data_IF_407346208642
#
_entry.id   IF_407346208642
#
_cell.length_a   1.000
_cell.length_b   1.000
_cell.length_c   1.000
_cell.angle_alpha   90.00
_cell.angle_beta   90.00
_cell.angle_gamma   90.00
#
_symmetry.space_group_name_H-M   'P 1'
#
loop_
_entity.id
_entity.type
_entity.pdbx_description
1 polymer ?
#
# COMPACT_ATOMS: atom_id res chain seq x y z
N UNK A 1 2.57 3.69 46.89
CA UNK A 1 1.98 2.95 45.79
C UNK A 1 1.68 4.12 44.92
N UNK A 2 2.45 3.90 43.32
CA UNK A 2 2.29 5.17 42.38
C UNK A 2 0.66 5.03 41.75
N UNK A 3 0.46 5.73 41.82
CA UNK A 3 -1.34 6.11 40.86
C UNK A 3 -0.88 5.54 39.57
N UNK A 4 -1.55 4.25 39.09
CA UNK A 4 -1.55 3.75 37.74
C UNK A 4 -2.54 5.18 37.29
N UNK A 5 -1.71 5.62 36.15
CA UNK A 5 -2.61 7.04 35.39
C UNK A 5 -3.64 5.92 34.01
N UNK A 6 -4.54 6.06 33.94
CA UNK A 6 -5.63 5.09 33.53
C UNK A 6 -4.95 5.67 31.88
N UNK A 7 -4.39 5.17 31.04
CA UNK A 7 -4.31 5.75 29.95
C UNK A 7 -5.20 5.75 28.81
N UNK A 8 -5.92 6.49 28.46
CA UNK A 8 -7.29 7.06 27.69
C UNK A 8 -7.14 6.13 26.37
N UNK A 9 -8.23 5.27 26.49
CA UNK A 9 -8.83 4.60 25.30
C UNK A 9 -8.65 5.33 23.94
N UNK A 10 -7.94 5.21 23.30
CA UNK A 10 -8.35 6.51 21.91
C UNK A 10 -8.65 5.07 21.42
N UNK A 11 -10.01 5.12 20.79
CA UNK A 11 -11.16 3.85 20.58
C UNK A 11 -10.18 4.10 19.00
N UNK A 12 -9.85 3.20 18.29
CA UNK A 12 -9.34 2.88 16.71
C UNK A 12 -10.62 3.00 16.07
N UNK A 13 -11.02 4.04 15.60
CA UNK A 13 -12.06 3.68 14.11
C UNK A 13 -11.70 3.83 13.07
N UNK A 14 -12.31 2.43 12.29
CA UNK A 14 -11.75 2.61 10.93
C UNK A 14 -12.57 3.61 9.78
N UNK A 15 -11.61 4.05 9.19
CA UNK A 15 -12.36 5.37 8.21
C UNK A 15 -12.83 4.51 6.71
N UNK A 16 -14.17 5.02 6.40
CA UNK A 16 -14.93 5.20 5.19
C UNK A 16 -13.92 5.58 4.17
N UNK A 17 -14.34 5.07 2.82
CA UNK A 17 -13.33 5.35 1.75
C UNK A 17 -13.29 7.02 1.47
N UNK A 18 -14.76 7.52 1.98
CA UNK A 18 -14.81 9.22 1.55
C UNK A 18 -13.92 9.54 2.98
N UNK A 19 -14.20 9.23 4.21
CA UNK A 19 -13.22 9.77 5.26
C UNK A 19 -11.65 9.62 4.76
N UNK A 20 -11.52 8.87 4.38
CA UNK A 20 -9.54 8.30 4.06
C UNK A 20 -9.67 9.79 2.76
N UNK A 21 -10.30 10.16 1.85
CA UNK A 21 -10.16 11.06 0.80
C UNK A 21 -10.69 12.68 1.60
N UNK A 22 -11.29 12.70 1.99
CA UNK A 22 -11.33 13.56 2.82
C UNK A 22 -9.96 14.17 3.87
N UNK A 23 -10.00 13.48 4.49
CA UNK A 23 -8.46 13.10 5.35
C UNK A 23 -7.06 13.58 4.94
N UNK A 24 -6.97 12.74 3.30
CA UNK A 24 -6.21 13.29 2.76
C UNK A 24 -5.90 14.29 2.14
N UNK A 25 -6.80 15.25 1.19
CA UNK A 25 -7.21 16.27 1.39
C UNK A 25 -7.04 17.10 2.28
N UNK A 26 -7.37 16.83 3.47
CA UNK A 26 -6.70 17.86 4.65
C UNK A 26 -5.20 17.81 5.04
N UNK A 27 -4.65 16.41 4.99
CA UNK A 27 -2.98 16.20 5.14
C UNK A 27 -2.55 17.34 3.86
N UNK A 28 -2.79 17.55 2.29
CA UNK A 28 -2.52 18.22 1.31
C UNK A 28 -2.81 19.94 2.22
N UNK A 29 -3.65 20.08 2.89
CA UNK A 29 -3.98 21.45 3.14
C UNK A 29 -3.30 22.08 4.56
N UNK A 30 -2.78 21.26 5.44
CA UNK A 30 -2.16 21.15 6.51
C UNK A 30 -0.90 21.32 6.24
N UNK A 31 -0.32 20.55 5.31
CA UNK A 31 1.49 20.30 4.95
C UNK A 31 1.76 20.53 3.78
N UNK A 32 1.07 21.63 3.04
CA UNK A 32 1.25 21.80 1.58
C UNK A 32 2.56 22.04 0.91
N UNK A 33 3.86 22.03 1.36
CA UNK A 33 5.61 22.32 1.68
C UNK A 33 5.62 20.79 1.39
N UNK A 34 5.65 19.92 1.99
CA UNK A 34 5.63 18.29 1.82
C UNK A 34 4.77 17.17 1.42
N UNK A 35 3.56 17.74 0.66
CA UNK A 35 2.85 16.65 0.57
C UNK A 35 1.85 17.20 -1.04
N UNK A 36 1.16 16.04 -1.80
CA UNK A 36 0.77 16.44 -3.09
C UNK A 36 -0.23 15.42 -2.80
N UNK A 37 -1.50 15.64 -3.33
CA UNK A 37 -2.63 14.86 -3.54
C UNK A 37 -3.36 14.73 -4.48
N UNK A 38 -3.61 13.73 -5.28
CA UNK A 38 -4.16 13.37 -6.65
C UNK A 38 -5.08 12.30 -6.93
N UNK A 39 -6.16 12.65 -7.68
CA UNK A 39 -6.50 11.14 -8.12
C UNK A 39 -6.26 10.28 -9.38
N UNK A 40 -5.36 9.05 -9.09
CA UNK A 40 -4.76 8.52 -10.55
C UNK A 40 -5.66 8.48 -11.63
N UNK A 41 -6.53 8.58 -11.46
CA UNK A 41 -7.79 8.95 -12.80
C UNK A 41 -7.59 10.23 -13.70
N UNK A 42 -7.66 11.63 -12.60
CA UNK A 42 -7.57 12.76 -12.92
C UNK A 42 -5.96 12.96 -13.58
N UNK A 43 -5.73 12.38 -12.93
CA UNK A 43 -3.38 12.80 -12.77
C UNK A 43 -3.53 11.85 -14.49
N UNK A 44 -3.56 10.47 -14.71
CA UNK A 44 -3.71 10.08 -15.92
C UNK A 44 -4.97 9.98 -16.75
N UNK A 45 -5.94 10.53 -17.59
CA UNK A 45 -7.27 10.75 -17.73
C UNK A 45 -7.81 9.37 -17.86
N UNK A 46 -7.99 8.35 -16.91
CA UNK A 46 -8.25 7.35 -16.72
C UNK A 46 -9.81 7.31 -16.54
N UNK A 47 -10.03 6.26 -17.37
CA UNK A 47 -12.00 6.71 -17.56
C UNK A 47 -12.68 5.99 -16.12
N UNK A 48 -13.66 6.94 -15.45
CA UNK A 48 -14.11 6.65 -14.62
C UNK A 48 -15.72 6.27 -14.57
N UNK A 49 -15.27 4.69 -14.51
CA UNK A 49 -16.67 3.82 -15.13
C UNK A 49 -17.55 3.89 -14.31
N UNK A 50 -19.04 4.06 -14.28
CA UNK A 50 -20.35 4.34 -13.61
C UNK A 50 -20.79 3.55 -12.89
N UNK A 51 -20.07 1.78 -13.24
CA UNK A 51 -20.43 0.74 -12.52
C UNK A 51 -19.24 0.73 -11.04
N UNK A 52 -18.55 1.55 -11.15
CA UNK A 52 -17.05 1.68 -10.27
C UNK A 52 -17.34 2.64 -9.28
N UNK A 53 -18.52 2.79 -8.43
CA UNK A 53 -18.98 3.78 -8.15
C UNK A 53 -19.00 3.65 -6.63
N UNK A 54 -18.35 4.74 -5.57
CA UNK A 54 -18.15 4.90 -4.19
C UNK A 54 -19.10 5.81 -2.80
N UNK A 55 -19.10 5.51 -1.95
CA UNK A 55 -19.62 6.17 -1.10
C UNK A 55 -18.75 7.36 -0.03
N UNK A 56 -19.15 8.67 -0.37
CA UNK A 56 -18.63 9.61 0.03
C UNK A 56 -19.34 11.05 0.70
N UNK A 57 -19.35 11.27 2.08
CA UNK A 57 -20.48 12.28 2.50
C UNK A 57 -22.11 11.70 2.08
N UNK A 58 -22.03 10.27 2.26
CA UNK A 58 -23.68 9.44 1.94
C UNK A 58 -23.65 10.38 0.74
N UNK A 59 -22.88 10.71 -0.70
CA UNK A 59 -23.36 10.66 -2.03
C UNK A 59 -22.93 9.44 -2.54
N UNK A 60 -23.12 9.38 -3.72
CA UNK A 60 -22.07 8.41 -4.97
C UNK A 60 -21.75 9.02 -5.80
N UNK A 61 -20.00 8.40 -5.60
CA UNK A 61 -19.31 9.51 -6.13
C UNK A 61 -18.79 8.14 -7.24
N UNK A 62 -17.37 8.26 -8.36
CA UNK A 62 -16.89 7.67 -8.90
C UNK A 62 -15.72 6.67 -7.68
N UNK A 63 -15.85 5.77 -7.76
CA UNK A 63 -14.26 5.04 -7.32
C UNK A 63 -13.31 5.90 -7.87
N UNK A 64 -12.31 6.44 -7.27
CA UNK A 64 -11.46 7.02 -7.57
C UNK A 64 -9.97 6.08 -6.47
N UNK A 65 -9.08 6.24 -6.94
CA UNK A 65 -7.64 5.88 -6.39
C UNK A 65 -7.07 7.72 -5.69
N UNK A 66 -7.26 7.42 -4.90
CA UNK A 66 -6.36 8.78 -4.29
C UNK A 66 -4.94 8.20 -3.64
N UNK A 67 -4.04 9.06 -4.63
CA UNK A 67 -2.83 9.21 -3.97
C UNK A 67 -2.08 10.49 -2.91
N UNK A 68 -1.17 9.88 -1.73
CA UNK A 68 -0.17 11.01 -1.72
C UNK A 68 0.84 10.76 -1.52
N UNK A 69 1.44 12.02 -2.14
CA UNK A 69 3.14 12.11 -2.54
C UNK A 69 3.54 12.78 -1.32
N UNK A 70 4.81 12.45 -0.63
CA UNK A 70 4.88 13.00 0.45
C UNK A 70 6.47 13.05 0.08
N UNK A 71 6.91 14.25 0.23
CA UNK A 71 8.70 14.71 -0.05
C UNK A 71 8.85 15.93 0.37
N UNK A 72 10.53 16.59 0.68
CA UNK A 72 10.49 17.59 0.75
C UNK A 72 11.27 18.25 -0.42
N UNK A 73 10.63 18.76 -1.24
CA UNK A 73 11.12 18.97 -2.75
C UNK A 73 12.57 20.23 -2.85
N UNK A 74 12.67 20.52 -1.52
CA UNK A 74 13.72 21.87 -1.68
C UNK A 74 14.97 21.31 -1.09
N UNK A 75 14.96 20.37 -0.35
CA UNK A 75 16.20 19.40 -0.17
C UNK A 75 17.33 18.46 -0.82
N UNK A 76 16.47 17.87 -2.17
CA UNK A 76 17.16 16.70 -3.06
C UNK A 76 16.27 17.10 -4.17
N UNK A 77 17.06 17.20 -6.09
CA UNK A 77 16.70 17.26 -6.67
C UNK A 77 15.98 15.81 -7.37
N UNK A 78 15.23 15.63 -8.09
CA UNK A 78 14.30 14.49 -8.38
C UNK A 78 14.94 13.50 -9.03
N UNK A 79 16.03 13.57 -9.30
CA UNK A 79 16.83 12.34 -9.87
C UNK A 79 18.24 11.82 -8.95
N UNK A 80 18.04 12.38 -7.65
CA UNK A 80 18.67 11.55 -6.53
C UNK A 80 17.64 11.24 -5.46
N UNK A 81 16.46 11.14 -5.55
CA UNK A 81 15.59 10.94 -5.19
C UNK A 81 14.93 9.85 -4.80
N UNK A 82 15.38 8.69 -4.37
CA UNK A 82 14.71 6.98 -4.09
C UNK A 82 13.03 7.24 -3.94
N UNK A 83 12.40 6.64 -4.91
CA UNK A 83 10.92 6.45 -4.65
C UNK A 83 10.43 5.25 -4.23
N UNK A 84 9.64 5.85 -3.38
CA UNK A 84 8.78 4.59 -2.37
C UNK A 84 7.20 4.50 -2.70
N UNK A 85 6.77 3.41 -3.12
CA UNK A 85 5.43 3.09 -3.18
C UNK A 85 4.54 2.21 -1.77
N UNK A 86 3.51 2.52 -1.16
CA UNK A 86 3.17 1.97 0.04
C UNK A 86 2.00 1.76 -0.13
N UNK A 87 1.21 0.63 -0.61
CA UNK A 87 -0.49 0.49 -1.48
C UNK A 87 -0.66 -1.03 0.14
N UNK A 88 -2.06 -0.07 -0.26
CA UNK A 88 -3.46 -1.26 1.01
C UNK A 88 -4.17 -1.60 -0.01
N UNK A 89 -5.23 -2.53 0.61
CA UNK A 89 -6.79 -2.98 0.15
C UNK A 89 -6.39 -3.46 -1.40
N UNK A 90 -5.33 -3.80 -2.12
CA UNK A 90 -5.54 -4.56 -3.42
C UNK A 90 -6.28 -5.38 -3.11
N UNK A 91 -6.94 -6.11 -2.46
CA UNK A 91 -8.11 -6.68 -1.64
C UNK A 91 -9.12 -6.03 -1.08
N UNK A 92 -10.05 -5.33 -1.53
CA UNK A 92 -11.36 -4.48 -0.81
C UNK A 92 -11.24 -4.42 0.77
N UNK A 93 -11.62 -5.77 0.90
CA UNK A 93 -12.44 -6.73 2.26
C UNK A 93 -10.37 -6.10 3.32
N UNK A 94 -9.62 -6.25 2.99
CA UNK A 94 -8.65 -6.17 3.80
C UNK A 94 -8.25 -4.85 4.28
N UNK A 95 -8.88 -4.75 5.68
CA UNK A 95 -8.95 -3.16 6.05
C UNK A 95 -8.00 -2.49 6.74
N UNK A 96 -6.90 -3.25 6.92
CA UNK A 96 -5.50 -2.85 8.20
C UNK A 96 -4.89 -2.29 7.46
N UNK A 97 -4.50 -2.51 6.04
CA UNK A 97 -3.47 -1.51 5.53
C UNK A 97 -3.75 -0.32 4.94
N UNK A 98 -4.75 -0.14 4.60
CA UNK A 98 -5.19 1.17 4.73
C UNK A 98 -5.60 2.41 5.45
N UNK A 99 -5.65 1.76 6.55
CA UNK A 99 -5.67 2.74 8.06
C UNK A 99 -4.34 3.00 8.64
N UNK A 100 -3.55 1.62 8.57
CA UNK A 100 -1.83 1.81 8.50
C UNK A 100 -1.23 3.18 7.51
N UNK A 101 -1.47 2.71 6.59
CA UNK A 101 -1.17 3.78 5.36
C UNK A 101 -1.65 5.08 6.01
N UNK A 102 -3.26 5.54 6.18
CA UNK A 102 -3.58 6.75 6.43
C UNK A 102 -2.94 7.71 7.75
N UNK A 103 -2.24 6.59 8.72
CA UNK A 103 -1.36 6.88 9.93
C UNK A 103 -0.20 7.00 9.68
N UNK A 104 0.45 6.26 8.78
CA UNK A 104 2.21 6.29 8.39
C UNK A 104 1.73 8.30 7.57
N UNK A 105 1.10 8.28 6.75
CA UNK A 105 1.13 9.51 6.02
C UNK A 105 0.93 10.97 7.13
N UNK A 106 0.21 10.52 7.79
CA UNK A 106 0.12 11.98 9.31
C UNK A 106 1.38 11.66 9.98
N UNK A 107 2.37 10.41 10.40
CA UNK A 107 3.05 10.71 11.50
C UNK A 107 4.38 11.58 10.51
N UNK A 108 4.67 10.78 9.42
CA UNK A 108 5.87 11.35 8.34
C UNK A 108 5.47 12.85 8.52
N UNK A 109 4.03 13.38 8.02
CA UNK A 109 4.12 14.76 7.69
C UNK A 109 4.05 15.81 9.30
N UNK A 110 3.47 15.23 10.04
CA UNK A 110 3.60 16.08 11.57
C UNK A 110 5.38 16.17 11.82
N UNK A 111 6.19 15.31 11.41
CA UNK A 111 7.01 15.46 12.30
C UNK A 111 8.03 15.92 11.12
N UNK A 112 7.98 15.78 9.45
CA UNK A 112 8.56 16.53 8.70
C UNK A 112 8.68 17.98 9.36
N UNK A 113 7.07 18.09 9.20
CA UNK A 113 6.83 20.06 9.50
C UNK A 113 7.23 20.98 10.52
N UNK A 114 7.60 20.13 11.45
CA UNK A 114 8.01 21.10 12.90
C UNK A 114 9.86 21.00 12.84
N UNK A 115 10.11 21.66 13.38
CA UNK A 115 11.95 22.07 13.49
C UNK A 115 11.90 21.17 14.27
N UNK A 116 11.42 20.53 15.76
CA UNK A 116 11.56 19.84 17.21
C UNK A 116 11.07 18.36 16.43
N UNK A 117 10.86 18.06 14.85
CA UNK A 117 10.43 16.62 14.18
C UNK A 117 11.50 15.51 14.92
N UNK A 118 11.02 13.93 14.48
CA UNK A 118 12.07 13.06 14.58
C UNK A 118 12.76 13.45 14.19
N UNK A 119 14.35 13.21 13.83
CA UNK A 119 15.14 12.89 12.96
C UNK A 119 15.21 12.28 11.99
N UNK A 120 14.72 11.37 12.28
CA UNK A 120 14.68 10.08 11.35
C UNK A 120 13.95 10.27 10.37
N UNK A 121 12.43 10.29 10.87
CA UNK A 121 11.34 10.82 10.11
C UNK A 121 11.19 11.64 9.16
N UNK A 122 11.72 12.91 9.81
CA UNK A 122 12.54 14.16 9.26
C UNK A 122 13.36 13.77 7.69
N UNK A 123 14.38 12.72 8.06
CA UNK A 123 15.48 11.99 7.02
C UNK A 123 14.55 11.45 5.96
N UNK A 124 13.64 11.39 6.27
CA UNK A 124 12.76 10.08 5.33
C UNK A 124 12.07 10.47 4.50
N UNK A 125 11.06 12.20 4.46
CA UNK A 125 10.81 12.68 3.87
C UNK A 125 11.44 13.70 3.10
N UNK A 126 13.00 14.05 3.39
CA UNK A 126 13.81 15.02 3.51
C UNK A 126 14.34 13.89 1.80
N UNK A 127 14.69 13.12 1.92
CA UNK A 127 15.65 12.16 1.03
C UNK A 127 15.04 11.19 0.08
N UNK A 128 13.34 11.26 0.00
CA UNK A 128 12.57 10.39 -0.62
C UNK A 128 11.69 11.15 -1.17
N UNK A 129 10.91 10.11 -2.07
CA UNK A 129 9.49 10.46 -2.36
C UNK A 129 8.79 9.13 -2.36
N UNK A 130 7.79 9.44 -1.28
CA UNK A 130 6.69 8.75 -0.61
C UNK A 130 5.90 8.40 -1.26
N UNK A 131 5.15 7.62 -2.07
CA UNK A 131 3.59 7.33 -3.15
C UNK A 131 2.96 6.22 -2.20
N UNK A 132 2.00 7.15 -1.96
CA UNK A 132 0.92 6.25 -0.96
C UNK A 132 -0.34 6.48 -0.94
N UNK A 133 -0.70 5.28 -1.95
CA UNK A 133 -2.17 4.38 -1.94
C UNK A 133 -3.05 3.87 -1.02
N UNK A 134 -3.47 4.33 -0.29
CA UNK A 134 -4.31 3.82 0.58
C UNK A 134 -5.50 2.70 0.38
N UNK A 135 -6.07 3.42 -1.06
CA UNK A 135 -7.39 2.04 -1.30
C UNK A 135 -7.20 1.45 -2.73
N UNK A 136 -6.24 1.19 -3.32
CA UNK A 136 -5.75 0.56 -4.17
C UNK A 136 -7.43 -0.26 -4.45
N UNK A 137 -8.00 -0.75 -4.26
CA UNK A 137 -9.21 -1.60 -4.84
C UNK A 137 -10.40 -0.27 -3.72
N UNK A 138 -10.87 0.79 -4.65
CA UNK A 138 -11.56 1.96 -3.60
C UNK A 138 -12.88 1.14 -3.39
N UNK A 139 -13.25 0.70 -5.07
CA UNK A 139 -14.56 0.23 -4.80
C UNK A 139 -14.74 -1.33 -3.83
N UNK A 140 -13.43 -2.07 -4.01
CA UNK A 140 -14.15 -3.10 -3.22
C UNK A 140 -14.05 -2.67 -1.44
N UNK A 141 -12.97 -1.73 -1.26
CA UNK A 141 -12.92 -1.00 -0.13
C UNK A 141 -14.23 -0.31 0.01
N UNK A 142 -15.02 0.42 -0.27
CA UNK A 142 -15.68 0.98 -0.08
C UNK A 142 -17.56 0.39 -0.32
N UNK A 143 -17.21 -0.87 -0.44
CA UNK A 143 -18.62 -2.09 -0.25
C UNK A 143 -18.12 -3.32 0.17
N UNK A 144 -17.00 -3.45 1.35
CA UNK A 144 -16.36 -4.31 1.77
C UNK A 144 -16.35 -5.47 1.14
N UNK A 145 -16.25 -5.92 0.39
CA UNK A 145 -15.85 -6.88 -0.42
C UNK A 145 -14.34 -7.04 -1.03
N UNK A 146 -13.90 -8.40 -1.76
CA UNK A 146 -12.64 -8.75 -2.50
C UNK A 146 -12.47 -8.29 -3.19
N UNK A 147 -13.15 -8.09 -4.60
CA UNK A 147 -13.01 -7.69 -5.78
C UNK A 147 -13.47 -6.84 -6.17
N UNK A 148 -13.08 -6.03 -7.02
CA UNK A 148 -13.77 -5.02 -7.57
C UNK A 148 -14.75 -5.58 -9.03
N UNK A 149 -15.42 -5.35 -8.62
CA UNK A 149 -16.67 -6.15 -9.61
C UNK A 149 -16.87 -7.54 -9.46
N UNK A 150 -17.05 -8.38 -10.31
CA UNK A 150 -16.30 -9.61 -10.64
C UNK A 150 -14.77 -10.35 -10.60
N UNK A 151 -14.17 -9.40 -10.48
CA UNK A 151 -12.61 -9.82 -10.81
C UNK A 151 -11.40 -9.32 -9.41
N UNK A 152 -11.08 -10.34 -9.09
CA UNK A 152 -10.02 -9.70 -8.05
C UNK A 152 -9.04 -8.81 -8.53
N UNK A 153 -8.69 -7.80 -8.09
CA UNK A 153 -7.18 -7.54 -8.90
C UNK A 153 -6.18 -7.76 -8.81
N UNK A 154 -5.72 -8.78 -7.11
CA UNK A 154 -4.47 -9.22 -7.26
C UNK A 154 -4.32 -10.81 -8.39
N UNK A 155 -4.94 -10.47 -9.21
CA UNK A 155 -5.17 -11.96 -10.16
C UNK A 155 -5.06 -10.77 -12.22
N UNK A 156 -4.72 -9.71 -11.86
CA UNK A 156 -5.21 -8.98 -12.65
C UNK A 156 -4.28 -7.91 -13.02
N UNK A 157 -3.09 -8.98 -12.67
CA UNK A 157 -1.39 -7.90 -13.32
C UNK A 157 -0.94 -8.85 -14.57
N UNK A 158 -0.20 -8.29 -15.44
CA UNK A 158 0.21 -8.83 -16.31
C UNK A 158 1.44 -10.12 -16.27
N UNK A 159 1.55 -11.05 -14.91
CA UNK A 159 2.53 -11.77 -14.45
C UNK A 159 1.98 -13.03 -14.87
N UNK A 160 2.20 -13.40 -15.79
CA UNK A 160 2.33 -15.22 -15.90
C UNK A 160 0.45 -15.56 -16.32
N UNK A 161 0.29 -14.43 -16.56
CA UNK A 161 -1.35 -14.75 -17.12
C UNK A 161 -1.24 -15.04 -18.98
N UNK A 162 -2.26 -15.93 -19.14
CA UNK A 162 -2.29 -16.71 -20.88
C UNK A 162 -2.24 -15.87 -21.80
N UNK A 163 -3.03 -14.83 -21.46
CA UNK A 163 -3.44 -13.58 -22.79
C UNK A 163 -3.15 -11.88 -22.18
N UNK A 164 -2.20 -10.94 -22.89
CA UNK A 164 -2.14 -10.19 -22.26
C UNK A 164 -3.43 -9.06 -22.01
N UNK A 165 -4.44 -9.46 -22.69
CA UNK A 165 -5.97 -9.10 -22.77
C UNK A 165 -6.47 -9.29 -21.62
N UNK A 166 -6.19 -10.50 -20.78
CA UNK A 166 -6.53 -11.08 -19.77
C UNK A 166 -6.31 -9.94 -18.20
N UNK A 167 -5.47 -9.06 -17.93
CA UNK A 167 -4.68 -8.32 -17.55
C UNK A 167 -5.15 -6.38 -17.45
N UNK A 168 -5.30 -6.36 -16.27
CA UNK A 168 -5.39 -4.63 -16.38
C UNK A 168 -6.82 -4.33 -16.57
N UNK A 169 -7.61 -5.64 -16.44
CA UNK A 169 -9.53 -5.28 -16.53
C UNK A 169 -9.81 -4.10 -15.81
N UNK A 170 -9.77 -4.16 -14.34
CA UNK A 170 -9.70 -2.94 -13.22
C UNK A 170 -9.14 -2.02 -13.29
N UNK A 171 -10.04 -0.93 -12.90
CA UNK A 171 -9.48 0.42 -12.25
C UNK A 171 -8.48 0.46 -11.33
N UNK A 172 -8.84 -0.53 -10.50
CA UNK A 172 -7.37 -0.85 -9.88
C UNK A 172 -6.28 -1.23 -9.91
N UNK A 173 -6.08 -2.33 -10.90
CA UNK A 173 -4.93 -2.39 -11.80
C UNK A 173 -4.33 -1.60 -12.49
N UNK A 174 -4.89 -1.22 -13.21
CA UNK A 174 -4.37 0.23 -14.34
C UNK A 174 -4.31 1.30 -13.91
N UNK A 175 -4.75 1.87 -12.17
CA UNK A 175 -4.31 2.65 -11.70
C UNK A 175 -3.15 2.50 -10.68
N UNK A 176 -2.77 1.46 -10.41
CA UNK A 176 -1.26 1.18 -10.00
C UNK A 176 -0.21 1.06 -11.11
N UNK A 177 -0.96 0.55 -12.54
CA UNK A 177 0.49 0.21 -13.33
C UNK A 177 0.68 1.67 -13.62
N UNK A 178 -0.15 2.30 -14.25
CA UNK A 178 0.46 4.33 -14.41
C UNK A 178 1.36 4.44 -13.40
N UNK A 179 0.84 4.68 -11.72
CA UNK A 179 2.36 4.78 -10.83
C UNK A 179 3.70 4.41 -11.26
N UNK A 180 3.41 2.99 -11.63
CA UNK A 180 4.58 1.94 -12.00
C UNK A 180 5.32 2.70 -13.56
N UNK A 181 4.56 3.56 -14.35
CA UNK A 181 4.71 3.79 -15.93
C UNK A 181 5.58 5.43 -15.54
N UNK A 182 4.79 5.96 -14.62
CA UNK A 182 5.41 7.47 -14.38
C UNK A 182 6.55 7.66 -13.71
N UNK A 183 6.53 6.58 -12.32
CA UNK A 183 7.70 6.10 -11.15
C UNK A 183 8.68 5.35 -11.53
N UNK A 184 10.34 5.59 -11.12
CA UNK A 184 10.87 4.44 -10.93
C UNK A 184 11.21 4.18 -9.51
N UNK A 185 10.22 3.63 -8.69
CA UNK A 185 10.13 2.64 -7.20
C UNK A 185 10.75 2.10 -7.17
N UNK A 186 12.12 2.37 -6.13
CA UNK A 186 13.23 1.26 -5.55
C UNK A 186 12.82 0.07 -4.53
N UNK A 187 11.68 0.58 -3.82
CA UNK A 187 10.65 -0.13 -3.43
C UNK A 187 9.21 -0.16 -3.19
N UNK A 188 8.81 -1.48 -2.91
CA UNK A 188 7.42 -1.08 -3.00
C UNK A 188 6.69 -2.04 -1.77
N UNK A 189 6.00 -1.62 -0.57
CA UNK A 189 5.02 -2.49 0.18
C UNK A 189 3.84 -2.54 -0.07
N UNK A 190 2.86 -3.43 -0.29
CA UNK A 190 1.37 -3.79 -0.10
C UNK A 190 1.23 -4.63 0.67
N UNK A 191 0.31 -3.97 1.87
CA UNK A 191 -0.45 -4.15 3.24
C UNK A 191 -1.98 -5.09 2.46
N UNK A 192 -1.77 -6.39 2.56
CA UNK A 192 -3.23 -6.98 2.87
C UNK A 192 -3.20 -7.64 4.09
N UNK A 193 -4.32 -8.66 4.55
CA UNK A 193 -5.36 -9.32 5.30
C UNK A 193 -5.71 -10.49 5.22
N UNK A 194 -5.58 -11.35 6.42
CA UNK A 194 -6.68 -12.74 6.45
C UNK A 194 -5.35 -13.80 6.97
N UNK A 195 -4.11 -13.17 6.93
CA UNK A 195 -2.54 -13.82 7.50
C UNK A 195 -1.91 -13.18 7.87
N UNK A 196 -1.00 -12.81 8.89
CA UNK A 196 0.14 -12.54 9.76
C UNK A 196 1.32 -13.33 8.83
N UNK A 197 2.40 -12.39 8.16
CA UNK A 197 3.18 -12.61 7.37
C UNK A 197 4.11 -11.47 6.21
N UNK A 198 4.74 -11.79 6.48
CA UNK A 198 5.57 -10.71 5.66
C UNK A 198 6.11 -11.51 4.12
N UNK A 199 5.62 -11.91 3.27
CA UNK A 199 6.54 -12.56 1.82
C UNK A 199 6.90 -11.36 0.61
N UNK A 200 7.38 -11.98 -0.20
CA UNK A 200 8.04 -11.20 -1.07
C UNK A 200 7.76 -12.69 -2.63
N UNK A 201 8.81 -12.18 -3.66
CA UNK A 201 8.75 -12.70 -5.11
C UNK A 201 9.32 -13.83 -4.25
N UNK A 202 8.98 -15.17 -5.53
CA UNK A 202 7.95 -15.05 -6.45
C UNK A 202 6.44 -15.71 -6.15
N UNK A 203 5.43 -15.06 -6.00
CA UNK A 203 4.00 -15.49 -5.73
C UNK A 203 3.33 -16.44 -7.42
N UNK A 204 4.17 -16.04 -8.67
CA UNK A 204 3.56 -17.11 -9.66
C UNK A 204 3.83 -18.34 -9.84
N UNK A 205 2.80 -19.03 -10.40
CA UNK A 205 2.76 -20.76 -10.67
C UNK A 205 3.92 -21.12 -11.22
N UNK A 206 4.26 -20.35 -12.35
CA UNK A 206 5.54 -20.53 -13.14
C UNK A 206 6.54 -20.57 -12.22
N UNK A 207 6.80 -20.46 -10.92
CA UNK A 207 7.72 -20.15 -10.25
C UNK A 207 7.88 -21.46 -9.09
N UNK A 208 6.75 -22.62 -9.10
CA UNK A 208 6.48 -23.66 -7.64
C UNK A 208 7.43 -24.89 -8.98
N UNK A 209 8.48 -25.13 -8.06
CA UNK A 209 9.10 -26.25 -9.06
C UNK A 209 8.45 -27.39 -8.19
N UNK A 210 8.87 -28.47 -9.03
CA UNK A 210 8.25 -30.14 -8.86
C UNK A 210 8.12 -30.32 -7.42
N UNK A 211 8.85 -29.63 -6.64
CA UNK A 211 8.94 -30.42 -4.98
C UNK A 211 7.97 -29.34 -4.21
N UNK A 212 7.14 -28.75 -4.93
CA UNK A 212 6.46 -27.51 -4.12
C UNK A 212 7.20 -26.47 -3.65
N UNK A 213 8.24 -26.25 -3.85
CA UNK A 213 9.17 -25.28 -2.91
C UNK A 213 9.05 -24.18 -4.70
N UNK A 214 9.03 -22.59 -3.81
CA UNK A 214 8.98 -22.00 -4.46
C UNK A 214 10.61 -21.69 -5.24
N UNK A 215 10.48 -20.98 -6.37
CA UNK A 215 12.38 -20.64 -6.89
C UNK A 215 12.63 -19.33 -6.60
N UNK A 216 13.79 -19.15 -6.43
CA UNK A 216 14.40 -17.80 -5.83
C UNK A 216 14.91 -17.06 -6.97
N UNK A 217 14.08 -16.09 -6.82
CA UNK A 217 14.55 -14.38 -7.19
C UNK A 217 15.62 -14.10 -7.72
N UNK A 218 16.43 -13.77 -8.74
CA UNK A 218 17.81 -13.07 -8.85
C UNK A 218 18.27 -12.33 -7.55
N UNK A 219 17.46 -11.66 -6.85
CA UNK A 219 17.47 -10.74 -5.50
C UNK A 219 17.18 -11.15 -4.41
N UNK A 220 17.13 -12.16 -4.11
CA UNK A 220 16.58 -13.26 -2.73
C UNK A 220 17.03 -13.16 -1.94
N UNK A 221 18.20 -12.92 -1.84
CA UNK A 221 19.08 -12.60 -0.49
C UNK A 221 18.23 -11.25 0.19
N UNK A 222 18.55 -10.16 -1.12
CA UNK A 222 18.34 -8.94 -0.85
C UNK A 222 16.79 -8.80 0.14
N UNK A 223 15.91 -9.31 -0.72
CA UNK A 223 14.29 -9.90 -0.11
C UNK A 223 13.89 -10.54 0.92
N UNK A 224 14.71 -11.55 0.74
CA UNK A 224 15.21 -12.14 2.69
C UNK A 224 15.40 -11.56 3.66
N UNK A 225 16.54 -10.57 3.40
CA UNK A 225 17.13 -9.82 4.36
C UNK A 225 15.72 -8.47 5.00
N UNK A 226 15.26 -7.90 3.90
CA UNK A 226 14.19 -6.86 3.92
C UNK A 226 12.88 -7.56 4.33
N UNK A 227 12.24 -8.51 4.59
CA UNK A 227 11.63 -9.06 5.24
C UNK A 227 11.62 -9.81 6.47
N UNK A 228 13.10 -10.20 6.74
CA UNK A 228 13.17 -10.44 7.97
C UNK A 228 13.61 -9.37 8.89
N UNK A 229 14.20 -8.11 8.20
CA UNK A 229 14.06 -6.71 9.31
C UNK A 229 12.60 -6.15 9.24
N UNK A 230 11.90 -6.20 8.47
CA UNK A 230 9.96 -5.87 8.86
C UNK A 230 9.47 -6.79 9.63
N UNK A 231 10.10 -8.42 10.02
CA UNK A 231 8.90 -8.92 10.57
C UNK A 231 9.94 -8.26 12.04
N UNK A 232 11.40 -8.60 12.43
CA UNK A 232 11.97 -7.97 13.45
C UNK A 232 11.31 -7.09 14.01
N UNK A 233 11.44 -5.88 13.16
CA UNK A 233 10.94 -4.74 13.53
C UNK A 233 9.39 -4.68 13.86
N UNK A 234 8.56 -5.31 13.22
CA UNK A 234 6.75 -5.29 13.39
C UNK A 234 6.85 -6.34 14.99
N UNK A 235 7.78 -6.97 15.34
CA UNK A 235 8.01 -7.77 16.75
C UNK A 235 7.01 -8.83 16.82
N UNK A 236 6.57 -9.17 18.46
CA UNK A 236 6.26 -10.89 18.33
C UNK A 236 4.88 -9.85 18.84
N UNK A 237 4.18 -11.19 18.10
CA UNK A 237 3.03 -11.40 18.39
C UNK A 237 2.72 -11.52 19.96
N UNK A 238 1.48 -10.57 20.93
CA UNK A 238 1.42 -10.84 22.34
C UNK A 238 0.60 -12.25 22.37
N UNK A 239 0.62 -13.30 21.77
CA UNK A 239 -0.75 -14.15 21.86
C UNK A 239 0.48 -15.53 21.69
N UNK A 240 1.46 -15.30 20.34
CA UNK A 240 2.28 -16.80 20.21
C UNK A 240 3.22 -16.39 20.55
N UNK A 241 4.18 -15.27 21.10
CA UNK A 241 5.27 -14.63 21.06
C UNK A 241 6.18 -15.24 20.23
N UNK A 242 5.53 -15.17 18.97
CA UNK A 242 6.69 -15.64 17.66
C UNK A 242 6.43 -14.32 16.90
N UNK A 243 7.54 -14.32 16.00
CA UNK A 243 7.71 -13.00 14.75
C UNK A 243 6.83 -13.29 13.96
N UNK A 244 6.40 -12.44 12.67
CA UNK A 244 5.82 -12.37 11.23
C UNK A 244 6.50 -13.80 10.47
N UNK A 245 5.94 -14.80 10.42
CA UNK A 245 6.99 -15.50 9.35
C UNK A 245 6.72 -15.16 8.03
N UNK A 246 8.36 -15.14 7.53
CA UNK A 246 8.62 -14.51 6.41
C UNK A 246 9.43 -15.53 5.48
N UNK A 247 9.46 -15.45 4.08
CA UNK A 247 9.61 -15.91 3.04
C UNK A 247 9.06 -15.64 1.89
N UNK A 248 9.51 -16.22 0.36
CA UNK A 248 9.12 -15.85 -0.41
C UNK A 248 7.06 -16.35 -0.55
N UNK A 249 6.45 -15.74 -1.07
CA UNK A 249 4.91 -15.95 -1.36
C UNK A 249 4.40 -17.57 -1.53
N UNK A 250 5.02 -18.43 -2.34
CA UNK A 250 4.33 -19.36 -3.01
C UNK A 250 4.91 -20.17 -1.75
N UNK A 251 6.11 -20.14 -0.63
CA UNK A 251 6.35 -20.54 0.61
C UNK A 251 5.22 -20.89 1.58
N UNK A 252 5.24 -19.91 1.66
CA UNK A 252 4.67 -18.81 2.95
C UNK A 252 2.70 -18.64 3.01
N UNK A 253 2.73 -18.67 1.57
CA UNK A 253 1.33 -17.79 1.30
C UNK A 253 0.41 -19.43 0.38
N UNK A 254 0.67 -18.57 -0.98
CA UNK A 254 0.32 -19.48 -1.95
C UNK A 254 0.44 -19.23 -3.49
N UNK A 255 0.98 -20.13 -4.25
CA UNK A 255 0.86 -19.35 -5.66
C UNK A 255 -0.04 -19.09 -6.84
N UNK A 256 -0.23 -17.72 -7.01
CA UNK A 256 -1.23 -17.01 -7.44
C UNK A 256 -0.32 -16.21 -9.24
N UNK A 257 -1.33 -16.61 -10.10
CA UNK A 257 -0.80 -15.69 -11.30
C UNK A 257 -1.78 -14.39 -11.22
N UNK A 258 -0.93 -13.03 -11.91
CA UNK A 258 -1.60 -11.85 -12.49
C UNK A 258 -1.32 -11.24 -10.79
N UNK A 259 -0.86 -11.58 -9.94
CA UNK A 259 -0.38 -11.00 -8.58
C UNK A 259 0.30 -9.64 -8.79
N UNK A 260 0.37 -8.74 -7.68
CA UNK A 260 0.98 -7.06 -7.97
C UNK A 260 2.20 -7.33 -7.81
N UNK A 261 2.45 -8.09 -6.96
CA UNK A 261 3.69 -8.71 -5.98
C UNK A 261 5.17 -8.75 -7.19
N UNK A 262 4.91 -9.65 -7.99
CA UNK A 262 5.59 -10.57 -9.08
C UNK A 262 5.98 -9.55 -10.16
#
# INVERSE_FOLDING_TARGET
MPLSASVAITTYKERSYGEIVDYLLELKTKYPDYSEVFSVQDKYDLPKHKEVNCTRNIVTVPCEQYVIKLTDEATLPDAERPELIFSGSVQGNERVGPQVLVALAELLLSHASRTDGNPWLQHLVKTRTIVIVPTANAYGYSHNVRRELDVDPNRDFPYNLGDSKECMVTTAARALNELWRDHLFQLGITFHAGRECITYEWGAKNHVKASGKSDKSPDNQSQQQLSRIMSRFGGKFEESNDYYPDGTMNDVVYAVDGGMED
#
